data_IF_843424780764
#
_entry.id   IF_843424780764
#
_cell.length_a   1.000
_cell.length_b   1.000
_cell.length_c   1.000
_cell.angle_alpha   90.00
_cell.angle_beta   90.00
_cell.angle_gamma   90.00
#
_symmetry.space_group_name_H-M   'P 1'
#
loop_
_entity.id
_entity.type
_entity.pdbx_description
1 polymer ?
#
# COMPACT_ATOMS: atom_id res chain seq x y z
N UNK A 1 -42.71 27.62 -20.35
CA UNK A 1 -41.54 27.43 -20.53
C UNK A 1 -39.93 27.18 -19.49
N UNK A 2 -40.47 27.91 -18.03
CA UNK A 2 -40.24 28.42 -17.37
C UNK A 2 -39.33 26.87 -16.31
N UNK A 3 -40.64 25.87 -16.19
CA UNK A 3 -40.66 24.45 -15.80
C UNK A 3 -39.61 23.51 -16.01
N UNK A 4 -39.08 23.81 -17.46
CA UNK A 4 -38.15 23.06 -18.07
C UNK A 4 -37.01 23.41 -17.31
N UNK A 5 -36.36 25.13 -17.70
CA UNK A 5 -35.64 25.28 -16.66
C UNK A 5 -34.68 25.30 -16.15
N UNK A 6 -36.16 25.22 -14.85
CA UNK A 6 -35.96 24.88 -13.38
C UNK A 6 -35.38 23.43 -13.68
N UNK A 7 -35.81 22.31 -14.29
CA UNK A 7 -35.65 21.22 -14.04
C UNK A 7 -34.27 20.62 -14.17
N UNK A 8 -34.15 21.26 -15.16
CA UNK A 8 -32.30 21.72 -16.03
C UNK A 8 -31.49 22.06 -14.95
N UNK A 9 -32.13 23.33 -14.74
CA UNK A 9 -30.86 23.87 -13.21
C UNK A 9 -30.63 22.90 -12.07
N UNK A 10 -31.87 22.15 -11.55
CA UNK A 10 -32.12 21.06 -10.79
C UNK A 10 -31.37 19.79 -10.83
N UNK A 11 -31.63 19.15 -11.99
CA UNK A 11 -30.52 18.17 -12.57
C UNK A 11 -29.05 18.21 -12.51
N UNK A 12 -28.34 19.32 -12.68
CA UNK A 12 -27.20 19.92 -13.13
C UNK A 12 -26.95 20.31 -11.50
N UNK A 13 -27.73 20.97 -10.68
CA UNK A 13 -27.26 21.22 -9.35
C UNK A 13 -27.29 19.29 -8.85
N UNK A 14 -28.12 18.08 -8.97
CA UNK A 14 -27.90 16.70 -8.07
C UNK A 14 -27.18 16.56 -8.28
N UNK A 15 -26.38 16.35 -10.32
CA UNK A 15 -25.05 15.95 -10.80
C UNK A 15 -24.15 16.23 -10.53
N UNK A 16 -24.23 17.84 -9.73
CA UNK A 16 -23.21 17.88 -9.16
C UNK A 16 -23.19 17.56 -7.23
N UNK A 17 -23.75 17.63 -6.74
CA UNK A 17 -23.89 17.44 -5.40
C UNK A 17 -23.66 15.46 -5.65
N UNK A 18 -24.19 15.00 -5.91
CA UNK A 18 -23.73 13.64 -6.29
C UNK A 18 -22.11 13.24 -6.90
N UNK A 19 -21.70 14.08 -7.88
CA UNK A 19 -19.88 14.09 -8.02
C UNK A 19 -19.61 14.10 -6.77
N UNK A 20 -20.03 14.94 -5.76
CA UNK A 20 -19.10 15.69 -4.56
C UNK A 20 -19.09 14.58 -3.34
N UNK A 21 -20.49 14.12 -3.65
CA UNK A 21 -20.56 12.97 -2.39
C UNK A 21 -19.89 11.66 -2.72
N UNK A 22 -19.52 11.50 -3.67
CA UNK A 22 -18.59 10.44 -4.43
C UNK A 22 -17.18 10.51 -3.84
N UNK A 23 -16.85 12.22 -4.22
CA UNK A 23 -15.72 12.22 -4.06
C UNK A 23 -15.25 12.27 -2.23
N UNK A 24 -16.51 12.63 -1.76
CA UNK A 24 -16.21 12.56 0.31
C UNK A 24 -16.40 10.95 0.28
N UNK A 25 -17.18 10.02 -0.62
CA UNK A 25 -17.47 8.76 -0.39
C UNK A 25 -15.70 8.12 -0.40
N UNK A 26 -15.07 8.31 -1.62
CA UNK A 26 -14.08 7.55 -2.09
C UNK A 26 -13.10 7.96 -0.40
N UNK A 27 -12.80 9.19 -0.38
CA UNK A 27 -11.89 10.06 0.90
C UNK A 27 -12.41 9.31 1.87
N UNK A 28 -13.62 8.94 2.60
CA UNK A 28 -13.79 8.35 3.74
C UNK A 28 -13.85 6.66 3.59
N UNK A 29 -13.32 5.93 2.72
CA UNK A 29 -13.41 4.79 2.23
C UNK A 29 -11.57 4.36 3.06
N UNK A 30 -10.50 5.68 1.97
CA UNK A 30 -9.26 5.55 1.93
C UNK A 30 -8.90 5.99 3.77
N UNK A 31 -9.83 6.51 4.35
CA UNK A 31 -9.70 6.85 5.96
C UNK A 31 -10.17 5.60 6.55
N UNK A 32 -11.15 4.58 6.19
CA UNK A 32 -11.17 3.68 6.71
C UNK A 32 -9.99 2.38 6.36
N UNK A 33 -9.88 2.20 5.52
CA UNK A 33 -8.66 1.45 5.09
C UNK A 33 -7.70 1.68 6.15
N UNK A 34 -7.50 2.81 6.39
CA UNK A 34 -6.05 3.89 6.89
C UNK A 34 -6.38 2.95 8.79
N UNK A 35 -7.46 3.55 9.02
CA UNK A 35 -7.95 3.24 10.71
C UNK A 35 -8.11 1.48 10.59
N UNK A 36 -8.41 0.89 9.86
CA UNK A 36 -8.47 -0.63 10.14
C UNK A 36 -6.80 -1.38 10.01
N UNK A 37 -5.75 -0.44 9.09
CA UNK A 37 -4.86 -0.95 9.06
C UNK A 37 -4.03 -0.48 10.70
N UNK A 38 -3.97 0.59 10.81
CA UNK A 38 -3.55 1.06 12.44
C UNK A 38 -4.69 0.50 13.79
N UNK A 39 -5.99 -0.05 13.79
CA UNK A 39 -6.53 -0.95 14.32
C UNK A 39 -6.08 -2.29 14.65
N UNK A 40 -5.63 -2.78 13.38
CA UNK A 40 -5.02 -4.21 13.26
C UNK A 40 -3.06 -3.86 13.86
N UNK A 41 -2.47 -3.10 13.45
CA UNK A 41 -1.49 -2.53 14.32
C UNK A 41 -1.47 -2.25 15.87
N UNK A 42 -2.00 -1.75 16.40
CA UNK A 42 -2.44 -1.59 18.03
C UNK A 42 -2.65 -2.57 18.32
N UNK A 43 -3.47 -3.85 17.89
CA UNK A 43 -3.49 -4.73 18.14
C UNK A 43 -2.00 -5.76 18.07
N UNK A 44 -1.10 -5.78 17.68
CA UNK A 44 -0.21 -6.22 17.06
C UNK A 44 0.78 -5.66 18.36
N UNK A 45 0.85 -4.49 18.40
CA UNK A 45 1.90 -3.66 19.32
C UNK A 45 1.58 -4.49 20.89
N UNK A 46 0.32 -4.39 21.64
CA UNK A 46 0.18 -4.97 22.47
C UNK A 46 0.13 -6.40 22.95
N UNK A 47 0.06 -6.91 21.78
CA UNK A 47 0.39 -8.25 21.86
C UNK A 47 1.81 -8.48 21.99
N UNK A 48 2.60 -7.74 21.26
CA UNK A 48 4.20 -7.85 21.31
C UNK A 48 4.59 -7.07 22.61
N UNK A 49 3.85 -6.21 23.24
CA UNK A 49 3.82 -5.53 24.90
C UNK A 49 3.96 -6.79 25.70
N UNK A 50 3.06 -7.55 25.62
CA UNK A 50 2.98 -9.09 26.33
C UNK A 50 3.86 -9.44 26.32
N UNK A 51 4.41 -10.41 25.26
CA UNK A 51 5.30 -11.13 24.75
C UNK A 51 6.68 -10.52 25.26
N UNK A 52 6.77 -9.24 25.73
CA UNK A 52 8.35 -8.08 25.70
C UNK A 52 8.13 -8.57 27.10
N UNK A 53 7.20 -7.97 28.19
CA UNK A 53 6.77 -8.20 29.79
C UNK A 53 7.25 -9.88 29.64
N UNK A 54 6.77 -10.85 29.15
CA UNK A 54 6.60 -12.39 29.19
C UNK A 54 8.29 -12.90 29.22
N UNK A 55 9.11 -12.00 28.56
CA UNK A 55 10.78 -12.68 27.99
C UNK A 55 11.01 -11.87 29.23
N UNK A 56 11.20 -10.68 29.69
CA UNK A 56 11.73 -10.03 30.58
C UNK A 56 11.54 -10.70 31.89
N UNK A 57 9.95 -11.13 32.36
CA UNK A 57 10.13 -11.91 33.68
C UNK A 57 11.08 -13.00 33.04
N UNK A 58 10.42 -13.74 32.98
CA UNK A 58 11.31 -15.45 32.45
C UNK A 58 12.46 -14.84 32.46
N UNK A 59 13.27 -13.99 31.79
CA UNK A 59 14.64 -13.54 31.91
C UNK A 59 15.20 -13.45 33.27
N UNK A 60 14.36 -12.53 33.75
CA UNK A 60 14.94 -12.65 35.70
C UNK A 60 14.53 -13.66 36.53
N UNK A 61 14.07 -14.54 36.11
CA UNK A 61 13.89 -15.84 37.09
C UNK A 61 14.70 -17.23 36.70
N UNK A 62 15.49 -17.10 35.25
CA UNK A 62 16.71 -17.62 34.82
C UNK A 62 15.96 -19.05 33.82
N UNK A 63 14.61 -19.38 33.32
CA UNK A 63 14.06 -20.53 33.30
C UNK A 63 13.93 -20.47 31.99
N UNK A 64 15.07 -21.05 31.61
CA UNK A 64 15.74 -21.26 30.11
C UNK A 64 14.52 -22.04 29.71
N UNK A 65 13.71 -22.91 30.36
CA UNK A 65 12.57 -23.54 29.43
C UNK A 65 11.21 -22.85 29.23
N UNK A 66 11.10 -22.01 29.99
CA UNK A 66 10.06 -21.16 29.74
C UNK A 66 10.42 -19.85 29.18
N UNK A 67 11.47 -19.83 28.40
CA UNK A 67 12.34 -19.08 27.89
C UNK A 67 11.95 -19.20 26.36
N UNK A 68 12.40 -20.34 25.80
CA UNK A 68 12.24 -21.22 24.85
C UNK A 68 10.75 -21.47 24.48
N UNK A 69 9.83 -21.70 25.73
CA UNK A 69 8.48 -21.68 25.43
C UNK A 69 7.89 -19.78 25.05
N UNK A 70 8.40 -19.08 25.16
CA UNK A 70 7.77 -17.76 25.60
C UNK A 70 8.28 -17.12 23.88
N UNK A 71 9.52 -17.70 23.45
CA UNK A 71 10.37 -17.38 22.38
C UNK A 71 9.32 -18.60 21.11
N UNK A 72 9.21 -19.44 21.12
CA UNK A 72 8.75 -19.97 20.31
C UNK A 72 7.00 -19.53 20.12
N UNK A 73 5.93 -18.68 21.01
CA UNK A 73 5.57 -18.00 21.19
C UNK A 73 5.35 -16.83 20.37
N UNK A 74 6.08 -16.42 21.00
CA UNK A 74 6.79 -15.08 19.70
C UNK A 74 7.13 -14.99 18.31
N UNK A 75 7.85 -16.47 18.19
CA UNK A 75 7.70 -16.42 16.18
C UNK A 75 6.67 -17.22 15.83
N UNK A 76 5.42 -17.72 16.79
CA UNK A 76 4.37 -17.85 15.46
C UNK A 76 3.60 -16.36 15.75
N UNK A 77 3.16 -15.85 16.48
CA UNK A 77 2.94 -14.16 17.05
C UNK A 77 3.70 -13.65 15.38
N UNK A 78 5.00 -13.63 15.34
CA UNK A 78 5.17 -12.87 14.19
C UNK A 78 5.04 -13.32 12.77
N UNK A 79 5.16 -14.82 12.65
CA UNK A 79 4.61 -15.16 11.38
C UNK A 79 3.83 -14.93 10.81
N UNK A 80 2.41 -14.66 11.58
CA UNK A 80 1.50 -14.45 11.81
C UNK A 80 1.22 -13.08 11.13
N UNK A 81 1.52 -11.95 11.85
CA UNK A 81 1.55 -11.30 11.24
C UNK A 81 2.74 -10.76 10.07
N UNK A 82 3.68 -11.02 9.82
CA UNK A 82 3.83 -10.75 8.73
C UNK A 82 3.10 -11.49 7.07
N UNK A 83 2.37 -12.83 7.13
CA UNK A 83 1.48 -13.21 6.64
C UNK A 83 0.54 -12.13 6.42
N UNK A 84 -0.08 -11.79 7.33
CA UNK A 84 -1.06 -10.87 7.71
C UNK A 84 -0.65 -9.12 6.90
N UNK A 85 0.06 -8.84 7.42
CA UNK A 85 1.05 -7.78 6.45
C UNK A 85 1.32 -7.91 4.73
N UNK A 86 2.04 -8.92 4.45
CA UNK A 86 1.92 -9.40 2.92
C UNK A 86 0.50 -9.61 2.06
N UNK A 87 -0.52 -10.34 2.98
CA UNK A 87 -1.91 -10.24 2.90
C UNK A 87 -2.49 -8.63 2.53
N UNK A 88 -2.20 -7.84 3.85
CA UNK A 88 -2.78 -6.55 3.56
C UNK A 88 -2.22 -5.33 2.51
N UNK A 89 0.06 -6.14 2.01
CA UNK A 89 0.25 -5.17 0.89
C UNK A 89 -0.48 -5.32 -0.52
N UNK A 90 -0.77 -6.97 -0.30
CA UNK A 90 -0.93 -7.38 -1.74
C UNK A 90 -2.61 -7.17 -2.18
N UNK A 91 -2.88 -7.24 -0.85
CA UNK A 91 -4.41 -6.04 -1.51
C UNK A 91 -4.75 -4.63 -1.53
N UNK A 92 -3.60 -4.04 -0.90
CA UNK A 92 -3.32 -2.86 -1.19
C UNK A 92 -2.56 -2.54 -2.38
N UNK A 93 -2.10 -2.96 -2.88
CA UNK A 93 -1.19 -3.01 -3.98
C UNK A 93 -2.17 -3.04 -5.24
N UNK A 94 -2.53 -4.34 -5.06
CA UNK A 94 -4.18 -4.32 -6.13
C UNK A 94 -5.12 -3.73 -6.42
N UNK A 95 -5.63 -2.54 -4.99
CA UNK A 95 -6.21 -1.39 -5.54
C UNK A 95 -5.78 -0.58 -6.01
N UNK A 96 -4.28 0.17 -5.24
CA UNK A 96 -3.65 1.49 -5.67
C UNK A 96 -2.69 1.03 -7.37
N UNK A 97 -2.91 0.04 -7.94
CA UNK A 97 -2.88 -0.10 -9.29
C UNK A 97 -4.06 0.69 -9.96
N UNK A 98 -5.18 0.06 -9.65
CA UNK A 98 -6.00 0.46 -10.48
C UNK A 98 -5.96 2.07 -9.93
N UNK A 99 -5.88 2.75 -8.93
CA UNK A 99 -5.86 4.32 -8.86
C UNK A 99 -4.48 5.39 -9.03
N UNK A 100 -3.74 4.55 -9.37
CA UNK A 100 -2.36 5.40 -10.24
C UNK A 100 -1.78 4.71 -11.18
N UNK A 101 -2.33 4.89 -12.20
CA UNK A 101 -1.77 4.35 -13.35
C UNK A 101 -0.23 4.30 -13.76
N UNK A 102 0.55 3.01 -13.74
CA UNK A 102 1.63 3.04 -14.18
C UNK A 102 2.86 3.52 -15.17
N UNK A 103 2.06 4.61 -15.70
CA UNK A 103 2.38 5.35 -16.72
C UNK A 103 2.55 6.92 -15.89
N UNK A 104 2.20 7.30 -15.06
CA UNK A 104 2.24 8.69 -14.64
C UNK A 104 3.36 8.54 -12.77
N UNK A 105 3.22 7.33 -12.60
CA UNK A 105 4.42 6.89 -11.31
C UNK A 105 5.94 6.86 -12.09
N UNK A 106 5.74 6.28 -13.18
CA UNK A 106 6.68 5.97 -14.43
C UNK A 106 7.57 7.63 -14.63
N UNK A 107 6.65 8.51 -14.95
CA UNK A 107 6.57 9.94 -15.38
C UNK A 107 7.43 10.30 -14.05
N UNK A 108 7.02 10.52 -13.12
CA UNK A 108 7.41 11.17 -11.58
C UNK A 108 8.55 10.26 -11.54
N UNK A 109 8.57 8.95 -11.21
CA UNK A 109 9.83 8.41 -10.72
C UNK A 109 11.22 8.70 -11.75
N UNK A 110 10.72 9.13 -12.89
CA UNK A 110 11.81 9.78 -13.87
C UNK A 110 12.42 11.29 -13.89
N UNK A 111 11.16 11.80 -13.28
CA UNK A 111 11.48 13.47 -13.36
C UNK A 111 12.23 13.16 -11.42
N UNK A 112 11.49 12.27 -10.70
CA UNK A 112 12.28 12.88 -9.15
C UNK A 112 14.01 12.01 -9.29
N UNK A 113 14.22 11.03 -10.40
CA UNK A 113 15.67 10.08 -10.62
C UNK A 113 16.69 11.51 -11.78
N UNK A 114 15.68 12.39 -11.95
CA UNK A 114 16.61 13.74 -12.65
C UNK A 114 17.06 14.34 -11.60
N UNK A 115 16.38 14.63 -10.29
CA UNK A 115 16.21 15.44 -9.24
C UNK A 115 17.13 15.21 -8.38
N UNK A 116 17.05 13.83 -8.10
CA UNK A 116 18.45 13.35 -7.62
C UNK A 116 19.94 13.01 -8.26
N UNK A 117 19.92 13.33 -9.34
CA UNK A 117 21.18 12.88 -10.22
C UNK A 117 21.59 14.41 -10.29
N UNK A 118 20.94 15.40 -9.80
CA UNK A 118 21.40 16.61 -9.47
C UNK A 118 22.65 16.90 -8.37
N UNK A 119 23.10 16.17 -7.55
CA UNK A 119 23.60 15.98 -6.22
C UNK A 119 23.87 14.51 -6.16
N UNK A 120 25.69 14.39 -6.54
CA UNK A 120 25.89 13.32 -6.23
C UNK A 120 26.33 12.19 -7.62
N UNK A 121 27.62 12.48 -7.57
CA UNK A 121 28.89 11.35 -7.93
C UNK A 121 28.47 10.20 -9.16
N UNK A 122 28.65 10.22 -10.51
CA UNK A 122 29.36 9.58 -11.30
C UNK A 122 29.59 7.92 -10.51
N UNK A 123 28.93 7.39 -11.13
CA UNK A 123 29.26 5.68 -11.09
C UNK A 123 28.23 5.16 -12.30
N UNK A 124 28.79 4.63 -13.13
CA UNK A 124 28.36 3.78 -14.06
C UNK A 124 26.86 3.80 -14.82
N UNK A 125 26.78 3.86 -16.27
CA UNK A 125 26.08 3.93 -17.02
C UNK A 125 25.18 2.85 -17.07
N UNK A 126 23.95 2.58 -16.66
CA UNK A 126 23.24 1.58 -16.59
C UNK A 126 22.17 1.87 -17.67
N UNK A 127 22.70 0.85 -18.98
CA UNK A 127 21.49 1.24 -20.38
C UNK A 127 19.97 0.79 -19.52
N UNK A 128 19.69 1.98 -19.77
CA UNK A 128 18.22 1.79 -19.83
C UNK A 128 17.51 0.72 -20.57
N UNK A 129 17.43 -0.21 -20.43
CA UNK A 129 16.25 -0.37 -21.97
C UNK A 129 15.11 -0.22 -21.87
N UNK A 130 13.92 0.73 -22.72
CA UNK A 130 13.29 1.18 -22.68
C UNK A 130 11.96 0.61 -22.81
N UNK A 131 10.45 0.60 -22.24
CA UNK A 131 9.64 -0.66 -21.81
C UNK A 131 9.04 -1.01 -23.34
N UNK A 132 9.11 0.16 -24.35
CA UNK A 132 8.40 -0.30 -25.09
C UNK A 132 9.01 -1.18 -26.32
N UNK A 133 10.52 -1.55 -25.98
CA UNK A 133 11.04 -2.43 -26.08
C UNK A 133 11.22 -3.67 -25.77
N UNK A 134 11.05 -3.78 -24.53
CA UNK A 134 10.73 -5.06 -23.97
C UNK A 134 9.13 -5.47 -24.02
N UNK A 135 8.10 -4.24 -24.11
CA UNK A 135 6.69 -5.24 -24.45
C UNK A 135 7.04 -5.67 -26.29
N UNK A 136 7.93 -4.56 -27.05
CA UNK A 136 7.68 -5.31 -28.61
C UNK A 136 8.65 -6.70 -28.40
N UNK A 137 9.95 -6.81 -27.70
CA UNK A 137 10.18 -8.44 -28.00
C UNK A 137 9.58 -9.32 -26.72
N UNK A 138 8.28 -8.96 -26.22
CA UNK A 138 7.08 -9.98 -25.64
C UNK A 138 6.09 -10.17 -26.04
N UNK A 139 5.85 -9.44 -27.49
CA UNK A 139 4.48 -9.15 -28.56
C UNK A 139 5.24 -10.18 -29.43
N UNK A 140 6.75 -10.22 -29.85
CA UNK A 140 7.46 -11.21 -31.07
C UNK A 140 7.40 -12.21 -30.69
N UNK A 141 8.08 -12.65 -29.07
CA UNK A 141 8.15 -14.02 -28.24
C UNK A 141 6.46 -14.56 -28.35
N UNK A 142 5.51 -14.11 -28.19
CA UNK A 142 4.23 -14.44 -28.70
C UNK A 142 3.64 -14.33 -29.19
N UNK A 143 4.16 -14.07 -30.66
CA UNK A 143 3.83 -14.29 -31.96
C UNK A 143 4.47 -15.27 -32.54
N UNK A 144 5.34 -16.35 -31.62
CA UNK A 144 6.24 -16.78 -32.02
C UNK A 144 6.42 -18.45 -31.55
N UNK A 145 5.49 -18.09 -30.47
CA UNK A 145 5.16 -19.46 -29.89
C UNK A 145 3.36 -19.75 -30.53
#
# INVERSE_FOLDING_TARGET
MDGARIYAKNAIRKCNEQMNYLKLSSRLDAVVARLDTRAKMNTISKSMGSIVKSLESTLNTGNLQKMSETMDSFERQFVNMEVQAEFMESSMAGSTSLSTPEGEIMGWKRRKGRLIAGHAVATKTEEKVDEDDLSRRLAELKARG
#
